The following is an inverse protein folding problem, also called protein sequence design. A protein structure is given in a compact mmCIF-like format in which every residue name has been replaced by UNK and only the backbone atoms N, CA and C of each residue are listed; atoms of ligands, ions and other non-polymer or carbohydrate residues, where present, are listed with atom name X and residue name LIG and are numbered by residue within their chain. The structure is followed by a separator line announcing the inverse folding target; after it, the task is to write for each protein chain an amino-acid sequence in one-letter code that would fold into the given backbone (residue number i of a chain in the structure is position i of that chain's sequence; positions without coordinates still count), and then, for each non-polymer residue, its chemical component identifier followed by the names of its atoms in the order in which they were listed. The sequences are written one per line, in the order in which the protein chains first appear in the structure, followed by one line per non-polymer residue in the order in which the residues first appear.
data_IF_235410650044
#
_entry.id   IF_235410650044
#
_cell.length_a   1.000
_cell.length_b   1.000
_cell.length_c   1.000
_cell.angle_alpha   90.00
_cell.angle_beta   90.00
_cell.angle_gamma   90.00
#
_symmetry.space_group_name_H-M   'P 1'
#
loop_
_entity.id
_entity.type
_entity.pdbx_description
1 polymer ?
#
# COMPACT_ATOMS: atom_id res chain seq x y z
N UNK A 1 59.73 -47.03 -5.28
CA UNK A 1 59.32 -45.67 -6.15
C UNK A 1 59.19 -45.88 -7.33
N UNK A 2 57.64 -45.45 -7.35
CA UNK A 2 57.12 -43.88 -7.45
C UNK A 2 55.67 -44.32 -7.06
N UNK A 3 54.78 -43.62 -6.23
CA UNK A 3 54.49 -42.51 -5.89
C UNK A 3 53.05 -41.52 -6.75
N UNK A 4 52.31 -42.75 -6.36
CA UNK A 4 50.86 -41.88 -6.65
C UNK A 4 51.00 -40.36 -6.48
N UNK A 5 49.87 -39.48 -7.33
CA UNK A 5 49.39 -38.21 -6.64
C UNK A 5 48.15 -38.41 -6.63
N UNK A 6 47.32 -38.72 -5.61
CA UNK A 6 46.21 -38.24 -5.53
C UNK A 6 45.94 -36.80 -5.32
N UNK A 7 45.20 -36.86 -6.33
CA UNK A 7 44.25 -35.17 -6.82
C UNK A 7 43.32 -35.09 -5.50
N UNK A 8 44.02 -33.88 -4.60
CA UNK A 8 42.71 -33.85 -3.32
C UNK A 8 41.57 -33.11 -3.74
N UNK A 9 40.75 -33.35 -3.75
CA UNK A 9 39.79 -32.33 -3.47
C UNK A 9 39.74 -31.30 -2.85
N UNK A 10 40.18 -29.99 -3.42
CA UNK A 10 40.91 -28.97 -2.71
C UNK A 10 38.52 -28.31 -2.56
N UNK A 11 38.18 -28.82 -1.63
CA UNK A 11 36.72 -27.84 -1.43
C UNK A 11 37.39 -26.75 -0.73
N UNK A 12 37.13 -25.66 -1.47
CA UNK A 12 37.38 -23.96 -1.37
C UNK A 12 36.11 -23.48 -0.73
N UNK A 13 35.60 -24.18 0.75
CA UNK A 13 34.89 -23.34 1.38
C UNK A 13 35.44 -22.41 1.83
N UNK A 14 35.18 -21.42 0.67
CA UNK A 14 35.36 -20.27 1.02
C UNK A 14 34.27 -19.25 2.08
N UNK A 15 34.99 -19.13 3.33
CA UNK A 15 34.25 -18.54 3.91
C UNK A 15 34.23 -17.26 3.71
N UNK A 16 32.06 -16.93 3.29
CA UNK A 16 31.67 -15.79 2.28
C UNK A 16 31.55 -14.47 3.30
N UNK A 17 32.27 -13.37 2.74
CA UNK A 17 32.77 -12.32 4.43
C UNK A 17 31.27 -12.25 4.71
N UNK A 18 30.95 -12.46 6.39
CA UNK A 18 30.19 -12.22 6.53
C UNK A 18 29.88 -10.31 6.88
N UNK A 19 30.44 -9.82 6.51
CA UNK A 19 30.86 -8.16 6.99
C UNK A 19 30.26 -7.56 5.80
N UNK A 20 29.75 -7.93 4.51
CA UNK A 20 28.91 -7.26 3.53
C UNK A 20 27.53 -7.52 3.95
N UNK A 21 26.70 -8.37 4.70
CA UNK A 21 25.74 -8.63 4.55
C UNK A 21 25.10 -7.45 5.54
N UNK A 22 24.11 -6.54 5.25
CA UNK A 22 23.45 -5.31 5.85
C UNK A 22 22.93 -5.76 6.83
N UNK A 23 23.45 -5.12 8.19
CA UNK A 23 22.95 -5.70 9.62
C UNK A 23 21.20 -5.87 9.21
N UNK A 24 20.90 -6.77 10.40
CA UNK A 24 18.91 -7.12 10.43
C UNK A 24 18.78 -5.72 10.82
N UNK A 25 19.55 -4.73 11.93
CA UNK A 25 19.01 -3.27 12.01
C UNK A 25 18.64 -2.47 10.98
N UNK A 26 19.79 -2.70 10.28
CA UNK A 26 19.62 -1.89 9.03
C UNK A 26 18.34 -2.11 7.51
N UNK A 27 18.31 -3.51 7.72
CA UNK A 27 17.25 -3.50 6.79
C UNK A 27 15.91 -3.64 7.45
N UNK A 28 15.69 -3.67 8.70
CA UNK A 28 14.06 -3.95 9.27
C UNK A 28 14.00 -2.91 10.05
N UNK A 29 14.82 -1.64 10.42
CA UNK A 29 14.57 -0.33 10.89
C UNK A 29 13.44 0.67 9.38
N UNK A 30 13.87 0.27 8.48
CA UNK A 30 12.86 0.85 7.62
C UNK A 30 11.09 0.56 7.71
N UNK A 31 10.87 -0.75 7.50
CA UNK A 31 9.76 -1.59 7.94
C UNK A 31 8.92 -0.82 9.59
N UNK A 32 10.24 -1.15 10.59
CA UNK A 32 9.45 -0.79 11.80
C UNK A 32 9.29 0.40 11.97
N UNK A 33 9.51 1.65 11.26
CA UNK A 33 9.93 2.98 10.86
C UNK A 33 8.28 3.41 10.68
N UNK A 34 7.84 2.54 9.47
CA UNK A 34 7.07 2.58 8.52
C UNK A 34 5.66 2.40 9.41
N UNK A 35 6.01 0.97 10.44
CA UNK A 35 4.48 0.41 10.84
C UNK A 35 4.22 1.39 12.27
N UNK A 36 5.49 2.09 12.70
CA UNK A 36 4.93 3.08 13.50
C UNK A 36 4.19 4.11 13.02
N UNK A 37 4.79 5.33 11.89
CA UNK A 37 4.16 5.61 11.55
C UNK A 37 2.68 5.50 11.40
N UNK A 38 2.61 4.24 10.43
CA UNK A 38 1.13 3.83 9.77
C UNK A 38 -0.05 3.75 11.11
N UNK A 39 0.18 3.01 12.65
CA UNK A 39 0.15 3.42 13.48
C UNK A 39 -0.46 4.53 14.22
N UNK A 40 0.29 5.41 14.40
CA UNK A 40 -0.01 6.96 14.40
C UNK A 40 -1.15 7.14 13.54
N UNK A 41 -0.88 7.18 12.47
CA UNK A 41 -1.66 7.88 11.85
C UNK A 41 -3.11 7.40 11.65
N UNK A 42 -3.42 5.32 12.11
CA UNK A 42 -4.07 4.86 12.48
C UNK A 42 -5.42 5.68 13.51
N UNK A 43 -4.38 5.82 14.90
CA UNK A 43 -4.81 6.16 15.99
C UNK A 43 -5.64 7.71 15.75
N UNK A 44 -5.19 8.54 14.55
CA UNK A 44 -5.90 10.08 14.42
C UNK A 44 -7.17 9.63 14.04
N UNK A 45 -6.99 8.57 13.05
CA UNK A 45 -8.08 8.24 12.06
C UNK A 45 -9.42 7.54 12.73
N UNK A 46 -9.50 7.18 13.97
CA UNK A 46 -10.68 7.06 14.90
C UNK A 46 -11.22 7.82 15.42
N UNK A 47 -10.80 8.86 16.28
CA UNK A 47 -11.71 10.56 16.69
C UNK A 47 -12.27 10.48 15.26
N UNK A 48 -11.41 10.94 13.92
CA UNK A 48 -11.90 11.38 12.67
C UNK A 48 -13.55 10.48 12.24
N UNK A 49 -13.13 9.24 12.56
CA UNK A 49 -14.80 8.73 12.39
C UNK A 49 -15.38 9.17 13.03
N UNK A 50 -15.45 9.05 14.60
CA UNK A 50 -16.89 9.72 15.43
C UNK A 50 -17.36 10.70 15.38
N UNK A 51 -16.11 11.69 15.17
CA UNK A 51 -16.09 13.07 14.86
C UNK A 51 -17.48 12.96 13.62
N UNK A 52 -16.92 12.53 12.54
CA UNK A 52 -18.01 12.24 11.46
C UNK A 52 -19.70 12.14 11.55
N UNK A 53 -19.28 10.55 12.58
CA UNK A 53 -20.31 10.00 13.21
C UNK A 53 -21.68 10.96 13.09
N UNK A 54 -21.11 11.55 14.51
CA UNK A 54 -21.25 12.57 15.09
C UNK A 54 -22.28 14.15 14.52
N UNK A 55 -21.37 14.49 13.56
CA UNK A 55 -21.74 15.47 12.87
C UNK A 55 -22.81 15.25 11.83
N UNK A 56 -23.00 14.14 11.04
CA UNK A 56 -23.55 14.28 9.78
C UNK A 56 -24.62 13.03 9.96
N UNK A 57 -25.63 12.83 11.00
CA UNK A 57 -26.16 11.91 11.06
C UNK A 57 -27.13 11.75 10.17
N UNK A 58 -27.58 12.67 9.10
CA UNK A 58 -28.77 12.30 7.69
C UNK A 58 -27.65 11.68 6.56
N UNK A 59 -26.65 11.52 6.35
CA UNK A 59 -25.82 11.63 5.30
C UNK A 59 -26.25 10.20 4.56
N UNK A 60 -26.30 10.38 3.28
CA UNK A 60 -26.72 8.97 2.41
C UNK A 60 -25.73 7.72 3.38
N UNK A 61 -26.78 6.41 3.33
CA UNK A 61 -26.06 5.01 3.97
C UNK A 61 -25.36 4.69 2.97
N UNK A 62 -25.33 4.93 1.89
CA UNK A 62 -23.72 4.44 1.03
C UNK A 62 -22.18 4.83 1.60
N UNK A 63 -22.35 6.64 2.04
CA UNK A 63 -21.12 7.11 2.54
C UNK A 63 -20.30 6.95 3.78
N UNK A 64 -21.64 6.63 4.56
CA UNK A 64 -21.71 5.98 5.98
C UNK A 64 -21.20 4.50 5.77
N UNK A 65 -21.44 3.64 4.90
CA UNK A 65 -20.84 2.42 4.88
C UNK A 65 -19.23 2.15 4.43
N UNK A 66 -19.40 3.24 3.25
CA UNK A 66 -17.99 2.65 3.06
C UNK A 66 -16.80 3.58 4.06
N UNK A 67 -16.87 4.48 4.87
CA UNK A 67 -15.96 4.96 5.94
C UNK A 67 -15.94 3.41 6.88
N UNK A 68 -16.94 2.85 7.00
CA UNK A 68 -16.92 1.84 8.35
C UNK A 68 -15.84 0.78 7.23
N UNK A 69 -16.50 0.17 5.80
CA UNK A 69 -15.70 -0.74 5.52
C UNK A 69 -14.44 -0.23 5.04
N UNK A 70 -13.87 1.12 4.78
CA UNK A 70 -12.60 1.75 4.91
C UNK A 70 -11.54 1.45 6.57
N UNK A 71 -12.55 1.98 7.29
CA UNK A 71 -11.58 1.50 8.72
C UNK A 71 -11.49 0.49 8.79
N UNK A 72 -12.43 -0.70 8.51
CA UNK A 72 -12.09 -2.43 8.17
C UNK A 72 -11.23 -2.88 7.79
N UNK A 73 -10.60 -2.18 6.37
CA UNK A 73 -9.45 -2.58 5.40
C UNK A 73 -8.18 -1.95 5.82
N UNK A 74 -8.34 -0.90 6.68
CA UNK A 74 -7.40 -0.18 7.27
C UNK A 74 -6.48 -0.88 8.71
N UNK A 75 -7.54 -1.19 9.44
CA UNK A 75 -7.39 -1.85 10.83
C UNK A 75 -6.87 -3.54 10.45
N UNK A 76 -7.49 -4.06 9.30
CA UNK A 76 -6.91 -5.34 8.52
C UNK A 76 -5.46 -5.16 7.59
N UNK A 77 -5.05 -4.11 7.01
CA UNK A 77 -3.91 -4.02 6.39
C UNK A 77 -2.43 -3.95 8.04
N UNK A 78 -3.16 -2.71 8.66
CA UNK A 78 -2.12 -2.41 10.10
C UNK A 78 -1.55 -3.82 10.69
N UNK A 79 -2.84 -4.94 10.69
CA UNK A 79 -2.95 -5.62 11.74
C UNK A 79 -1.70 -6.95 11.08
N UNK A 80 -2.21 -7.32 9.60
CA UNK A 80 -1.26 -7.99 8.55
C UNK A 80 0.28 -7.47 9.22
N UNK A 81 0.56 -6.19 8.32
CA UNK A 81 1.49 -5.81 8.58
C UNK A 81 2.18 -6.16 9.84
N UNK A 82 1.54 -6.08 11.04
CA UNK A 82 1.92 -6.17 12.28
C UNK A 82 2.51 -7.52 12.58
N UNK A 83 1.66 -8.49 12.44
CA UNK A 83 1.96 -9.85 12.48
C UNK A 83 3.15 -10.21 11.37
N UNK A 84 3.01 -10.19 10.56
CA UNK A 84 4.90 -10.15 9.79
C UNK A 84 5.89 -9.51 10.42
N UNK A 85 5.82 -7.79 10.54
CA UNK A 85 7.01 -7.78 10.92
C UNK A 85 7.16 -8.63 12.52
N UNK A 86 6.27 -8.95 13.18
CA UNK A 86 6.63 -9.32 14.74
C UNK A 86 7.38 -11.13 14.20
N UNK A 87 6.77 -11.49 12.91
CA UNK A 87 6.98 -13.29 12.94
C UNK A 87 8.94 -12.89 12.13
N UNK A 88 9.02 -11.94 11.71
CA UNK A 88 10.02 -11.28 11.38
C UNK A 88 11.49 -11.28 12.56
N UNK A 89 10.92 -10.43 13.19
CA UNK A 89 11.86 -9.71 14.03
C UNK A 89 11.62 -10.91 15.37
N UNK A 90 10.62 -11.24 16.14
CA UNK A 90 10.93 -12.28 17.23
C UNK A 90 10.90 -13.79 16.61
N UNK A 91 10.25 -14.06 16.25
CA UNK A 91 10.17 -15.82 15.71
C UNK A 91 11.29 -16.08 15.01
N UNK A 92 11.95 -15.68 14.00
CA UNK A 92 13.05 -15.81 13.00
C UNK A 92 14.48 -14.84 13.73
N UNK A 93 14.59 -14.41 14.73
CA UNK A 93 15.76 -14.12 14.97
C UNK A 93 16.55 -14.77 14.86
N UNK A 94 17.62 -14.01 13.89
CA UNK A 94 19.24 -15.30 13.62
C UNK A 94 19.06 -15.95 12.72
N UNK A 95 18.23 -16.23 11.56
CA UNK A 95 17.90 -16.75 10.36
C UNK A 95 17.62 -16.20 9.24
N UNK A 96 19.09 -15.34 8.96
CA UNK A 96 19.75 -14.89 7.83
C UNK A 96 18.59 -15.41 6.37
N UNK A 97 19.19 -16.53 6.23
CA UNK A 97 18.40 -17.60 5.09
C UNK A 97 17.00 -17.84 5.27
N UNK A 98 16.25 -17.05 6.38
CA UNK A 98 14.57 -17.02 6.26
C UNK A 98 14.06 -15.95 5.41
N UNK A 99 14.98 -14.97 5.97
CA UNK A 99 15.03 -13.95 5.80
C UNK A 99 15.37 -13.39 3.69
N UNK A 100 15.82 -14.56 3.16
CA UNK A 100 16.71 -14.42 1.90
C UNK A 100 16.09 -15.74 1.05
N UNK A 101 14.67 -16.40 1.82
CA UNK A 101 14.29 -17.48 1.13
C UNK A 101 13.04 -16.59 1.34
N UNK A 102 11.95 -16.57 0.03
CA UNK A 102 10.84 -16.35 -0.14
C UNK A 102 9.89 -17.54 0.32
N UNK A 103 10.06 -17.42 1.87
CA UNK A 103 8.71 -18.25 2.30
C UNK A 103 7.29 -18.34 1.52
N UNK A 104 6.38 -19.29 1.34
CA UNK A 104 5.10 -19.34 1.07
C UNK A 104 4.68 -18.23 1.87
N UNK A 105 4.28 -17.98 3.03
CA UNK A 105 4.07 -17.27 3.98
C UNK A 105 4.11 -15.66 3.91
N UNK A 106 5.43 -15.34 2.98
CA UNK A 106 5.66 -13.67 2.40
C UNK A 106 4.66 -13.52 1.37
N UNK A 107 4.70 -15.04 0.49
CA UNK A 107 4.10 -14.81 -0.91
C UNK A 107 2.70 -14.02 -0.40
N UNK A 108 1.99 -14.96 0.35
CA UNK A 108 0.71 -15.08 0.76
C UNK A 108 0.52 -13.44 1.67
N UNK A 109 1.08 -13.04 2.23
CA UNK A 109 0.91 -11.49 3.00
C UNK A 109 1.09 -10.77 2.05
N UNK A 110 2.46 -10.61 1.21
CA UNK A 110 2.70 -9.70 0.01
C UNK A 110 1.34 -9.39 -0.81
N UNK A 111 0.63 -10.70 -1.29
CA UNK A 111 -0.69 -10.54 -2.44
C UNK A 111 -1.70 -10.21 -1.68
N UNK A 112 -2.16 -10.74 -0.06
CA UNK A 112 -3.23 -9.94 0.79
C UNK A 112 -3.28 -8.66 0.57
N UNK A 113 -1.56 -8.32 1.26
CA UNK A 113 -1.56 -6.84 1.49
C UNK A 113 -2.16 -5.49 0.50
N UNK A 114 -1.48 -6.21 -1.42
CA UNK A 114 -1.50 -6.02 -2.49
C UNK A 114 -3.01 -5.57 -2.65
N UNK A 115 -4.28 -6.88 -2.54
CA UNK A 115 -5.48 -7.04 -2.64
C UNK A 115 -6.11 -5.81 -1.48
N UNK A 116 -5.70 -5.42 -0.19
CA UNK A 116 -6.38 -4.65 0.11
C UNK A 116 -5.96 -3.40 -0.12
N UNK A 117 -4.64 -3.00 -0.80
CA UNK A 117 -3.83 -1.46 -1.47
C UNK A 117 -5.50 -1.21 -2.63
N UNK A 118 -5.89 -2.24 -3.10
CA UNK A 118 -6.35 -1.83 -4.71
C UNK A 118 -8.09 -1.88 -4.13
N UNK A 119 -7.96 -2.40 -3.01
CA UNK A 119 -9.42 -2.27 -2.77
C UNK A 119 -9.72 -1.47 -2.13
N UNK A 120 -8.61 -0.67 -1.31
CA UNK A 120 -9.14 0.50 -0.56
C UNK A 120 -9.21 1.79 -1.86
N UNK A 121 -7.72 1.57 -3.02
CA UNK A 121 -8.26 2.59 -4.18
C UNK A 121 -9.45 2.62 -5.46
N UNK A 122 -10.18 1.66 -4.96
CA UNK A 122 -11.32 1.00 -5.81
C UNK A 122 -12.57 1.84 -4.84
N UNK A 123 -12.85 1.95 -3.27
CA UNK A 123 -13.87 2.63 -2.55
C UNK A 123 -13.71 3.73 -3.11
N UNK A 124 -12.14 4.49 -2.79
CA UNK A 124 -12.08 5.76 -2.88
C UNK A 124 -12.16 6.39 -4.08
N UNK A 125 -12.52 5.29 -5.35
CA UNK A 125 -12.21 6.06 -6.85
C UNK A 125 -14.08 5.90 -6.88
N UNK A 126 -15.08 4.97 -6.21
CA UNK A 126 -16.23 4.87 -6.34
C UNK A 126 -17.36 5.93 -5.58
N UNK A 127 -16.07 6.38 -4.43
CA UNK A 127 -16.46 7.86 -3.12
C UNK A 127 -16.63 9.10 -4.39
N UNK A 128 -15.62 9.46 -5.16
CA UNK A 128 -15.09 10.22 -6.04
C UNK A 128 -16.18 10.29 -6.84
N UNK A 129 -16.52 9.01 -7.91
CA UNK A 129 -17.90 9.14 -8.68
C UNK A 129 -18.79 9.53 -8.25
N UNK A 130 -19.42 8.96 -7.34
CA UNK A 130 -20.69 9.46 -6.34
C UNK A 130 -20.70 11.21 -6.79
N UNK A 131 -19.70 11.28 -5.92
CA UNK A 131 -19.61 13.04 -5.45
C UNK A 131 -19.19 14.22 -7.13
N UNK A 132 -18.74 13.46 -8.04
CA UNK A 132 -18.39 13.90 -9.36
C UNK A 132 -19.37 14.07 -10.37
N UNK A 133 -20.65 13.36 -10.22
CA UNK A 133 -21.54 12.54 -10.86
C UNK A 133 -21.85 13.55 -12.56
N UNK A 134 -21.78 14.75 -12.19
CA UNK A 134 -22.92 15.87 -12.55
C UNK A 134 -21.77 17.44 -13.47
N UNK A 135 -20.62 17.01 -13.62
CA UNK A 135 -19.94 18.00 -14.08
C UNK A 135 -18.32 17.63 -14.60
N UNK A 136 -17.84 16.23 -14.50
CA UNK A 136 -16.30 16.26 -14.87
C UNK A 136 -16.18 14.93 -14.81
N UNK A 137 -16.88 14.09 -16.18
CA UNK A 137 -16.36 12.95 -16.82
C UNK A 137 -15.02 12.60 -16.79
N UNK A 138 -14.14 13.23 -17.54
CA UNK A 138 -12.48 13.02 -17.65
C UNK A 138 -11.83 12.70 -16.92
N UNK A 139 -12.25 13.68 -15.14
CA UNK A 139 -11.73 13.41 -14.07
C UNK A 139 -12.03 12.23 -13.38
N UNK A 140 -12.69 11.72 -13.91
CA UNK A 140 -13.69 10.54 -13.09
C UNK A 140 -13.10 8.94 -14.25
N UNK A 141 -12.80 9.29 -15.79
CA UNK A 141 -12.09 8.25 -15.92
C UNK A 141 -10.56 8.38 -16.17
N UNK A 142 -10.22 9.55 -15.35
CA UNK A 142 -8.39 9.30 -15.05
C UNK A 142 -8.17 8.43 -13.61
N UNK A 143 -9.24 8.90 -12.59
CA UNK A 143 -9.12 8.29 -11.50
C UNK A 143 -9.32 6.77 -11.82
N UNK A 144 -10.20 6.14 -12.42
CA UNK A 144 -10.19 4.81 -12.63
C UNK A 144 -9.37 4.51 -13.48
N UNK A 145 -8.93 4.80 -14.63
CA UNK A 145 -7.83 4.27 -14.74
C UNK A 145 -6.09 3.75 -14.58
N UNK A 146 -6.36 5.26 -13.46
CA UNK A 146 -5.38 4.92 -12.64
C UNK A 146 -5.30 3.90 -11.71
N UNK A 147 -6.53 3.69 -10.73
CA UNK A 147 -6.95 2.46 -10.24
C UNK A 147 -6.62 1.22 -10.92
N UNK A 148 -7.08 1.05 -12.50
CA UNK A 148 -6.95 -0.07 -13.45
C UNK A 148 -5.09 -0.32 -13.38
N UNK A 149 -4.15 0.89 -13.79
CA UNK A 149 -3.19 0.72 -13.76
C UNK A 149 -2.36 0.18 -12.30
N UNK A 150 -3.13 0.51 -11.12
CA UNK A 150 -2.34 0.03 -9.99
C UNK A 150 -2.69 -1.97 -9.75
N UNK A 151 -3.73 -2.05 -10.36
CA UNK A 151 -4.35 -3.62 -10.62
C UNK A 151 -3.55 -4.30 -11.50
N UNK A 152 -2.84 -3.55 -12.61
CA UNK A 152 -2.44 -4.39 -13.52
C UNK A 152 -0.83 -4.59 -13.02
N UNK A 153 -0.30 -3.60 -12.37
CA UNK A 153 1.30 -3.68 -12.09
C UNK A 153 1.12 -4.72 -10.66
N UNK A 154 0.08 -4.67 -10.05
CA UNK A 154 0.35 -5.49 -9.01
C UNK A 154 -0.19 -6.51 -9.04
N UNK A 155 -0.73 -7.45 -10.13
CA UNK A 155 -1.04 -8.79 -10.80
C UNK A 155 0.36 -9.14 -11.16
N UNK A 156 0.87 -8.12 -11.99
CA UNK A 156 2.20 -8.58 -12.70
C UNK A 156 3.47 -8.67 -11.78
N UNK A 157 3.18 -7.67 -10.87
CA UNK A 157 4.37 -8.18 -9.67
C UNK A 157 4.32 -9.24 -8.84
N UNK A 158 2.79 -9.82 -8.73
CA UNK A 158 2.22 -10.96 -7.90
C UNK A 158 3.07 -12.31 -8.87
N UNK A 159 2.82 -12.30 -10.13
CA UNK A 159 3.44 -13.04 -11.34
C UNK A 159 4.67 -13.05 -11.69
N UNK A 160 5.62 -11.88 -10.99
CA UNK A 160 7.23 -11.92 -10.95
C UNK A 160 7.12 -12.92 -9.80
N UNK A 161 6.78 -12.23 -8.63
CA UNK A 161 7.00 -12.85 -6.95
C UNK A 161 6.91 -14.37 -7.38
N UNK A 162 6.14 -14.88 -8.36
CA UNK A 162 6.10 -16.32 -8.39
C UNK A 162 6.74 -17.08 -9.03
N UNK A 163 7.68 -16.65 -9.87
CA UNK A 163 8.37 -16.56 -11.25
C UNK A 163 9.97 -16.72 -10.58
N UNK A 164 10.53 -15.82 -9.85
CA UNK A 164 11.87 -15.47 -9.50
C UNK A 164 12.01 -16.42 -7.64
N UNK A 165 12.10 -18.10 -7.92
CA UNK A 165 11.95 -18.29 -7.18
C UNK A 165 14.00 -18.49 -6.50
N UNK A 166 14.23 -18.44 -7.19
CA UNK A 166 16.24 -18.47 -5.96
C UNK A 166 16.69 -17.15 -6.78
N UNK A 167 16.90 -15.99 -6.02
CA UNK A 167 17.77 -14.88 -6.40
C UNK A 167 18.55 -15.06 -7.61
N UNK A 168 18.33 -14.42 -8.49
CA UNK A 168 19.89 -14.05 -9.06
C UNK A 168 20.22 -12.55 -9.74
N UNK A 169 20.60 -12.22 -8.75
CA UNK A 169 21.21 -10.45 -7.81
C UNK A 169 19.89 -9.89 -7.43
N UNK A 170 20.23 -9.13 -6.64
CA UNK A 170 19.33 -8.30 -5.82
C UNK A 170 18.66 -7.16 -7.17
N UNK A 171 19.73 -6.46 -7.81
CA UNK A 171 18.86 -5.49 -8.44
C UNK A 171 17.26 -5.90 -9.42
N UNK A 172 17.70 -7.60 -9.67
CA UNK A 172 16.38 -7.32 -9.85
C UNK A 172 14.91 -7.82 -9.83
N UNK A 173 15.32 -7.74 -8.19
CA UNK A 173 14.44 -7.98 -7.42
C UNK A 173 13.60 -6.50 -6.92
N UNK A 174 14.21 -5.35 -6.93
CA UNK A 174 14.58 -3.84 -6.79
C UNK A 174 13.77 -3.65 -7.19
N UNK A 175 13.76 -3.29 -9.25
CA UNK A 175 12.88 -3.05 -10.03
C UNK A 175 11.32 -2.80 -9.72
N UNK A 176 11.04 -4.26 -9.35
CA UNK A 176 9.48 -4.68 -9.46
C UNK A 176 8.77 -4.08 -8.53
N UNK A 177 9.90 -3.87 -7.19
CA UNK A 177 9.21 -3.49 -5.92
C UNK A 177 9.21 -1.76 -6.14
N UNK A 178 9.98 -1.49 -6.57
CA UNK A 178 10.26 0.24 -6.54
C UNK A 178 8.78 0.50 -7.54
N UNK A 179 8.51 0.01 -8.62
CA UNK A 179 7.47 0.37 -9.85
C UNK A 179 5.83 0.08 -8.61
N UNK A 180 6.13 -0.88 -8.42
CA UNK A 180 4.87 -0.85 -7.60
C UNK A 180 4.76 0.16 -6.55
N UNK A 181 5.64 0.53 -5.76
CA UNK A 181 5.60 2.05 -4.62
C UNK A 181 5.26 3.00 -6.10
N UNK A 182 5.88 3.15 -6.98
CA UNK A 182 6.17 4.86 -7.63
C UNK A 182 4.36 4.92 -7.75
N UNK A 183 3.89 3.42 -8.55
CA UNK A 183 2.40 3.19 -9.34
C UNK A 183 1.78 3.84 -8.30
N UNK A 184 1.79 3.41 -6.76
CA UNK A 184 0.80 3.32 -6.07
C UNK A 184 1.04 4.91 -5.33
N UNK A 185 1.75 5.36 -5.48
CA UNK A 185 1.96 6.82 -4.52
C UNK A 185 1.51 7.86 -6.01
N UNK A 186 1.83 7.46 -7.05
CA UNK A 186 1.02 8.35 -8.32
C UNK A 186 -0.22 8.38 -8.13
N UNK A 187 -0.70 7.41 -8.07
CA UNK A 187 -2.06 7.03 -7.72
C UNK A 187 -2.91 7.20 -6.89
N UNK A 188 -2.12 7.70 -5.76
CA UNK A 188 -2.72 8.12 -4.40
C UNK A 188 -2.51 9.85 -4.57
N UNK A 189 -1.42 10.09 -5.27
CA UNK A 189 -1.68 11.89 -5.34
C UNK A 189 -2.66 12.36 -6.83
N UNK A 190 -2.65 11.42 -7.69
CA UNK A 190 -3.85 11.34 -8.59
C UNK A 190 -5.59 11.70 -8.06
N UNK A 191 -5.60 10.62 -7.09
CA UNK A 191 -7.18 10.36 -6.09
C UNK A 191 -6.51 11.66 -5.12
N UNK A 192 -5.65 12.26 -4.44
CA UNK A 192 -5.85 13.32 -3.76
C UNK A 192 -6.48 14.32 -4.18
N UNK A 193 -5.68 14.36 -5.93
CA UNK A 193 -5.46 15.65 -6.36
C UNK A 193 -7.14 15.53 -7.06
N UNK A 194 -7.96 14.69 -7.39
CA UNK A 194 -9.34 14.68 -8.00
C UNK A 194 -9.99 14.89 -7.04
N UNK A 195 -9.98 14.49 -5.64
CA UNK A 195 -10.88 14.79 -4.14
C UNK A 195 -10.40 16.19 -4.37
N UNK A 196 -9.83 16.91 -3.73
CA UNK A 196 -9.84 18.12 -3.40
C UNK A 196 -9.88 18.89 -4.33
N UNK A 197 -9.73 19.12 -5.91
CA UNK A 197 -10.80 19.84 -6.98
C UNK A 197 -12.59 19.63 -6.65
N UNK A 198 -12.67 18.06 -6.77
CA UNK A 198 -14.15 17.98 -6.82
C UNK A 198 -14.95 18.61 -5.25
N UNK A 199 -13.97 18.78 -4.27
CA UNK A 199 -14.56 19.49 -3.00
C UNK A 199 -14.31 20.73 -2.99
N UNK A 200 -13.26 21.92 -3.96
CA UNK A 200 -13.36 22.88 -3.99
C UNK A 200 -14.46 23.29 -4.93
N UNK A 201 -14.74 22.79 -5.92
CA UNK A 201 -15.64 23.31 -7.03
C UNK A 201 -17.03 23.08 -6.31
N UNK A 202 -16.87 21.66 -5.55
CA UNK A 202 -18.57 21.58 -4.55
C UNK A 202 -18.73 22.98 -3.62
N UNK A 203 -17.58 23.64 -3.09
CA UNK A 203 -17.95 24.44 -2.32
C UNK A 203 -18.15 25.41 -3.34
N UNK A 204 -17.36 25.95 -4.35
CA UNK A 204 -18.01 27.24 -4.56
C UNK A 204 -19.47 26.96 -5.42
N UNK A 205 -19.81 26.10 -5.56
CA UNK A 205 -21.42 25.46 -6.25
C UNK A 205 -22.42 25.89 -4.87
N UNK A 206 -22.11 25.44 -4.01
CA UNK A 206 -23.09 25.83 -2.44
C UNK A 206 -22.67 27.15 -2.30
N UNK A 207 -21.87 27.61 -2.26
CA UNK A 207 -21.86 29.41 -1.90
C UNK A 207 -22.45 30.10 -2.78
N UNK A 208 -22.55 30.26 -4.01
CA UNK A 208 -22.71 30.88 -5.40
C UNK A 208 -24.51 30.37 -4.24
N UNK A 209 -25.54 29.42 -4.43
CA UNK A 209 -26.64 28.45 -4.47
C UNK A 209 -26.94 29.62 -3.22
N UNK A 210 -26.11 29.63 -2.00
CA UNK A 210 -26.64 30.22 -1.06
C UNK A 210 -26.82 31.65 -1.14
N UNK A 211 -25.46 32.56 -2.06
CA UNK A 211 -26.03 33.97 -2.27
C UNK A 211 -27.48 34.36 -3.03
N UNK A 212 -27.67 33.16 -3.86
CA UNK A 212 -28.83 33.31 -4.62
C UNK A 212 -29.92 33.28 -3.74
N UNK A 213 -30.13 32.33 -3.53
CA UNK A 213 -31.21 31.95 -2.54
C UNK A 213 -31.46 33.57 -1.50
N UNK A 214 -30.44 34.13 -0.86
CA UNK A 214 -30.71 35.13 0.02
C UNK A 214 -31.21 36.57 -0.29
N UNK A 215 -30.46 36.51 -2.22
CA UNK A 215 -31.00 37.71 -2.96
C UNK A 215 -32.05 37.56 -3.49
N UNK A 216 -33.37 36.05 -3.40
CA UNK A 216 -34.54 36.15 -4.20
C UNK A 216 -35.08 36.24 -2.88
N UNK A 217 -35.02 35.78 -1.91
CA UNK A 217 -35.43 36.12 -0.15
C UNK A 217 -35.99 37.35 0.25
N UNK A 218 -35.14 38.30 -0.66
CA UNK A 218 -34.82 39.74 0.26
C UNK A 218 -36.08 40.35 -1.07
N UNK A 219 -35.96 40.08 -2.25
CA UNK A 219 -37.00 40.66 -3.31
C UNK A 219 -38.32 40.31 -2.93
#
# INVERSE_FOLDING_TARGET
MSGSPSVLSMSSDVPVPVADMPSLGMAMGGPLAGLSITAMLYGISIPQLVIYYRRYPNDPRLFRYSIVLLWILDTLQLALISSALYFYLVTSHGNYQALLKFTWTLRSQNTVSRVIVVGIQAIYAIRIWKLGRHFYTVLLWCSYLSVAATLAVAIYAIYASYIVQDFPSLSSVSVPISTVFATTAVTDIVIAGVMCFCLHKGREITRVSSTIKIIVTLM
#
